data_IF_417601223626
#
_entry.id   IF_417601223626
#
_cell.length_a   1.000
_cell.length_b   1.000
_cell.length_c   1.000
_cell.angle_alpha   90.00
_cell.angle_beta   90.00
_cell.angle_gamma   90.00
#
_symmetry.space_group_name_H-M   'P 1'
#
loop_
_entity.id
_entity.type
_entity.pdbx_description
1 polymer ?
#
# COMPACT_ATOMS: atom_id res chain seq x y z
N UNK A 1 -4.75 6.78 -2.70
CA UNK A 1 -2.91 7.69 -3.44
C UNK A 1 -2.49 6.47 -4.36
N UNK A 2 -2.83 5.50 -4.12
CA UNK A 2 -2.31 4.31 -5.84
C UNK A 2 -2.94 4.94 -7.11
N UNK A 3 -4.34 4.94 -7.02
CA UNK A 3 -4.85 5.72 -8.33
C UNK A 3 -4.19 7.24 -8.97
N UNK A 4 -4.15 8.02 -7.36
CA UNK A 4 -3.58 9.06 -7.77
C UNK A 4 -2.16 9.26 -8.56
N UNK A 5 -1.14 7.82 -7.63
CA UNK A 5 -0.13 7.73 -8.62
C UNK A 5 0.24 7.59 -9.67
N UNK A 6 -1.09 6.24 -10.15
CA UNK A 6 -0.81 5.98 -11.59
C UNK A 6 -1.34 7.10 -12.50
N UNK A 7 -2.44 8.06 -12.14
CA UNK A 7 -3.12 8.75 -12.92
C UNK A 7 -1.52 10.27 -13.35
N UNK A 8 -1.07 10.41 -11.68
CA UNK A 8 -0.01 11.75 -12.93
C UNK A 8 0.85 10.82 -13.18
N UNK A 9 1.61 10.07 -13.11
CA UNK A 9 2.37 8.86 -14.16
C UNK A 9 1.83 8.74 -15.30
N UNK A 10 0.50 8.68 -15.29
CA UNK A 10 0.05 8.23 -16.96
C UNK A 10 0.11 9.60 -18.03
N UNK A 11 -0.35 10.89 -16.93
CA UNK A 11 -0.29 12.69 -17.38
C UNK A 11 1.32 12.59 -17.67
N UNK A 12 1.69 12.70 -17.23
CA UNK A 12 3.63 12.92 -17.22
C UNK A 12 4.17 11.86 -18.22
N UNK A 13 3.77 11.43 -17.88
CA UNK A 13 4.51 9.99 -19.21
C UNK A 13 4.61 10.42 -20.18
N UNK A 14 2.54 10.46 -20.56
CA UNK A 14 2.10 10.60 -21.92
C UNK A 14 2.74 9.84 -23.20
N UNK A 15 2.86 8.65 -23.24
CA UNK A 15 3.88 7.77 -24.08
C UNK A 15 5.49 8.32 -24.22
N UNK A 16 5.70 8.72 -23.34
CA UNK A 16 7.43 8.83 -23.72
C UNK A 16 8.05 8.40 -22.94
N UNK A 17 8.91 7.55 -22.88
CA UNK A 17 9.83 6.76 -21.89
C UNK A 17 10.64 7.97 -21.25
N UNK A 18 11.34 8.81 -21.67
CA UNK A 18 12.48 9.97 -21.29
C UNK A 18 11.27 10.60 -19.95
N UNK A 19 10.38 10.74 -19.94
CA UNK A 19 9.16 11.52 -18.87
C UNK A 19 8.84 10.15 -17.78
N UNK A 20 9.77 9.01 -18.07
CA UNK A 20 9.56 7.60 -16.13
C UNK A 20 9.63 8.40 -15.81
N UNK A 21 10.89 8.69 -15.11
CA UNK A 21 11.81 9.48 -14.20
C UNK A 21 11.42 10.66 -13.22
N UNK A 22 11.10 11.61 -14.18
CA UNK A 22 10.00 12.49 -13.60
C UNK A 22 8.89 12.08 -13.02
N UNK A 23 8.04 11.46 -13.74
CA UNK A 23 6.69 11.11 -13.27
C UNK A 23 6.63 9.94 -12.06
N UNK A 24 7.74 9.17 -11.69
CA UNK A 24 7.76 8.58 -10.65
C UNK A 24 8.47 9.42 -9.26
N UNK A 25 9.22 10.37 -9.93
CA UNK A 25 9.30 11.37 -8.43
C UNK A 25 8.17 12.31 -8.25
N UNK A 26 7.68 12.86 -8.87
CA UNK A 26 6.26 13.52 -8.79
C UNK A 26 5.29 12.52 -7.68
N UNK A 27 5.20 11.35 -8.24
CA UNK A 27 4.48 10.83 -7.62
C UNK A 27 4.41 10.06 -6.65
N UNK A 28 6.04 9.65 -5.79
CA UNK A 28 6.58 9.38 -5.42
C UNK A 28 6.21 10.79 -3.98
N UNK A 29 6.65 12.03 -4.81
CA UNK A 29 6.45 13.18 -3.74
C UNK A 29 5.64 13.13 -3.47
N UNK A 30 3.98 13.01 -4.12
CA UNK A 30 2.80 13.43 -3.71
C UNK A 30 1.97 12.04 -2.91
N UNK A 31 2.85 11.32 -3.13
CA UNK A 31 2.48 10.09 -1.68
C UNK A 31 3.20 10.32 -0.77
N UNK A 32 4.26 11.27 -0.76
CA UNK A 32 5.27 11.61 0.54
C UNK A 32 4.27 12.36 1.54
N UNK A 33 3.78 13.52 0.53
CA UNK A 33 2.91 14.53 1.57
C UNK A 33 1.86 13.85 1.78
N UNK A 34 0.86 13.47 0.96
CA UNK A 34 -0.55 13.23 1.67
C UNK A 34 0.13 12.26 2.87
N UNK A 35 0.89 11.21 2.45
CA UNK A 35 1.26 10.41 3.95
C UNK A 35 2.04 11.57 5.38
N UNK A 36 2.26 12.36 5.13
CA UNK A 36 3.16 13.13 5.69
C UNK A 36 1.57 14.18 6.44
N UNK A 37 1.01 14.61 5.75
CA UNK A 37 -0.56 15.23 6.02
C UNK A 37 -1.11 14.03 6.95
N UNK A 38 -1.56 12.90 6.19
CA UNK A 38 -1.77 11.68 7.12
C UNK A 38 -1.47 11.46 8.65
N UNK A 39 -0.44 11.08 8.89
CA UNK A 39 0.84 11.14 9.73
C UNK A 39 1.05 12.64 11.05
N UNK A 40 0.74 13.60 10.32
CA UNK A 40 0.92 14.65 11.18
C UNK A 40 -0.68 14.48 12.09
N UNK A 41 -1.60 14.67 10.94
CA UNK A 41 -2.94 14.36 11.65
C UNK A 41 -3.04 13.39 12.73
N UNK A 42 -2.59 12.32 12.51
CA UNK A 42 -2.86 11.10 13.36
C UNK A 42 -1.25 11.44 14.70
N UNK A 43 -0.66 11.86 14.43
CA UNK A 43 0.62 12.02 15.75
C UNK A 43 0.17 13.58 16.54
N UNK A 44 -0.07 14.47 15.44
CA UNK A 44 -0.01 15.29 16.33
C UNK A 44 -1.54 16.36 16.69
N UNK A 45 -2.07 15.91 15.51
CA UNK A 45 -3.61 16.49 16.32
C UNK A 45 -4.58 15.21 17.00
N UNK A 46 -4.20 14.10 17.00
CA UNK A 46 -4.67 12.83 17.73
C UNK A 46 -5.67 12.39 17.28
N UNK A 47 -5.61 12.95 15.79
CA UNK A 47 -7.19 12.29 15.06
C UNK A 47 -6.76 10.76 15.17
N UNK A 48 -8.06 10.25 14.96
CA UNK A 48 -8.54 8.45 14.80
C UNK A 48 -7.44 7.91 13.76
N UNK A 49 -6.91 6.87 13.41
CA UNK A 49 -6.30 6.75 12.15
C UNK A 49 -7.11 6.39 11.26
N UNK A 50 -8.18 6.01 11.58
CA UNK A 50 -9.57 5.50 10.40
C UNK A 50 -10.36 6.74 9.70
N UNK A 51 -10.39 7.44 10.66
CA UNK A 51 -11.11 9.19 10.05
C UNK A 51 -10.21 9.68 9.35
N UNK A 52 -8.49 10.00 10.10
CA UNK A 52 -8.12 10.93 8.97
C UNK A 52 -7.73 10.60 7.71
N UNK A 53 -7.72 8.76 7.29
CA UNK A 53 -7.57 8.15 6.43
C UNK A 53 -8.48 8.36 5.46
N UNK A 54 -9.62 8.02 6.20
CA UNK A 54 -11.24 7.96 4.94
C UNK A 54 -11.54 9.74 4.92
N UNK A 55 -11.53 10.48 5.61
CA UNK A 55 -11.02 12.00 5.19
C UNK A 55 -10.23 12.48 4.19
N UNK A 56 -9.03 12.09 4.04
CA UNK A 56 -7.94 11.84 3.49
C UNK A 56 -8.25 11.44 2.33
N UNK A 57 -9.19 10.29 1.69
CA UNK A 57 -9.21 9.52 0.47
C UNK A 57 -10.25 10.21 -0.52
N UNK A 58 -11.42 11.23 0.52
CA UNK A 58 -12.01 11.76 -0.34
C UNK A 58 -11.50 13.03 -0.53
N UNK A 59 -10.65 13.50 -0.25
CA UNK A 59 -9.77 14.56 -0.36
C UNK A 59 -9.07 14.48 -1.69
N UNK A 60 -8.61 13.37 -1.60
CA UNK A 60 -7.65 12.96 -2.90
C UNK A 60 -8.31 12.38 -3.80
N UNK A 61 -9.43 11.61 -4.02
CA UNK A 61 -10.68 11.62 -4.89
C UNK A 61 -11.28 12.84 -5.81
N UNK A 62 -11.41 13.75 -4.97
CA UNK A 62 -11.46 15.15 -5.71
C UNK A 62 -10.45 15.92 -5.84
N UNK A 63 -9.03 15.69 -5.45
CA UNK A 63 -7.98 16.43 -6.09
C UNK A 63 -7.96 15.55 -7.76
N UNK A 64 -8.19 14.36 -7.70
CA UNK A 64 -8.05 13.18 -9.05
C UNK A 64 -8.62 14.17 -9.95
N UNK A 65 -10.32 14.30 -9.33
CA UNK A 65 -11.22 15.00 -10.29
C UNK A 65 -11.04 16.06 -10.85
N UNK A 66 -10.55 17.20 -9.81
CA UNK A 66 -10.20 18.16 -10.37
C UNK A 66 -9.04 18.33 -11.17
N UNK A 67 -8.32 17.64 -11.01
CA UNK A 67 -6.95 17.49 -11.99
C UNK A 67 -7.38 17.01 -13.14
N UNK A 68 -8.16 15.80 -13.68
CA UNK A 68 -8.25 15.31 -14.86
C UNK A 68 -9.54 15.86 -15.42
N UNK A 69 -10.71 16.65 -14.55
CA UNK A 69 -12.03 17.00 -15.02
C UNK A 69 -12.37 15.98 -15.48
N UNK A 70 -12.55 14.89 -15.05
CA UNK A 70 -12.88 13.54 -15.74
C UNK A 70 -12.79 13.21 -17.08
N UNK A 71 -11.08 13.15 -17.32
CA UNK A 71 -10.53 12.68 -18.82
C UNK A 71 -9.43 12.14 -18.51
N UNK A 72 -9.09 11.21 -18.65
CA UNK A 72 -7.92 10.73 -18.58
C UNK A 72 -7.06 10.83 -19.90
N UNK A 73 -6.20 11.76 -19.98
CA UNK A 73 -5.57 12.00 -21.12
C UNK A 73 -3.66 11.97 -20.31
N UNK A 74 -3.34 11.15 -21.38
CA UNK A 74 -1.92 10.67 -21.78
C UNK A 74 -1.92 9.35 -22.36
N UNK A 75 -0.65 8.28 -21.55
CA UNK A 75 -0.74 7.47 -22.41
C UNK A 75 1.22 6.55 -20.95
N UNK A 76 0.68 5.34 -21.30
CA UNK A 76 2.31 4.48 -20.25
C UNK A 76 3.34 4.55 -21.31
N UNK A 77 4.26 4.18 -20.89
CA UNK A 77 5.81 4.24 -21.87
C UNK A 77 5.84 2.77 -21.93
N UNK A 78 6.51 3.06 -23.59
CA UNK A 78 6.48 1.75 -24.19
C UNK A 78 7.79 0.68 -23.14
N UNK A 79 8.90 1.14 -22.21
CA UNK A 79 9.59 0.41 -21.68
C UNK A 79 8.91 0.18 -20.52
N UNK A 80 7.97 1.24 -19.58
CA UNK A 80 7.28 0.41 -18.81
C UNK A 80 6.55 -0.52 -18.32
N UNK A 81 5.98 -0.41 -19.54
CA UNK A 81 4.94 -1.42 -20.18
C UNK A 81 5.67 -2.97 -20.03
N UNK A 82 6.54 -2.57 -21.12
CA UNK A 82 8.06 -4.36 -21.49
C UNK A 82 8.43 -4.31 -20.22
N UNK A 83 9.04 -3.76 -19.28
CA UNK A 83 9.46 -4.29 -17.86
C UNK A 83 8.16 -4.71 -17.18
N UNK A 84 7.41 -4.61 -16.78
CA UNK A 84 5.81 -4.98 -16.28
C UNK A 84 5.62 -6.64 -16.45
N UNK A 85 5.14 -6.40 -18.36
CA UNK A 85 4.86 -7.63 -18.87
C UNK A 85 5.32 -8.66 -19.63
N UNK A 86 6.78 -8.02 -20.23
CA UNK A 86 7.51 -8.78 -20.66
C UNK A 86 8.66 -9.80 -19.41
N UNK A 87 8.94 -10.72 -20.26
CA UNK A 87 9.47 -11.75 -19.55
C UNK A 87 11.46 -11.30 -20.05
N UNK A 88 12.09 -10.46 -18.40
CA UNK A 88 13.37 -9.82 -19.15
C UNK A 88 14.66 -10.92 -18.96
N UNK A 89 14.49 -11.73 -17.68
CA UNK A 89 15.26 -12.86 -17.51
C UNK A 89 14.81 -14.03 -16.99
N UNK A 90 14.96 -14.92 -17.66
CA UNK A 90 14.61 -16.84 -17.33
C UNK A 90 12.73 -16.86 -17.45
N UNK A 91 12.94 -15.83 -18.30
CA UNK A 91 10.78 -16.50 -18.69
C UNK A 91 10.54 -15.33 -17.86
N UNK A 92 10.63 -14.31 -16.68
CA UNK A 92 10.36 -14.02 -15.23
C UNK A 92 10.14 -12.41 -15.86
N UNK A 93 8.91 -11.82 -15.65
CA UNK A 93 8.40 -10.61 -15.34
C UNK A 93 9.18 -9.48 -14.81
N UNK A 94 9.75 -8.46 -15.54
CA UNK A 94 10.82 -7.22 -14.67
C UNK A 94 9.99 -6.96 -13.34
N UNK A 95 8.25 -7.04 -13.22
CA UNK A 95 8.42 -6.18 -12.13
C UNK A 95 8.45 -7.43 -11.04
N UNK A 96 8.81 -8.78 -10.86
CA UNK A 96 8.71 -9.38 -9.60
C UNK A 96 10.54 -8.86 -9.65
N UNK A 97 11.28 -8.52 -10.36
CA UNK A 97 12.91 -8.28 -10.01
C UNK A 97 12.45 -7.05 -8.93
N UNK A 98 11.86 -6.13 -9.53
CA UNK A 98 11.48 -4.47 -8.59
C UNK A 98 10.54 -4.89 -7.33
N UNK A 99 9.99 -6.01 -7.45
CA UNK A 99 8.95 -6.08 -6.01
C UNK A 99 10.36 -6.70 -5.13
N UNK A 100 10.94 -8.11 -5.81
CA UNK A 100 11.62 -8.23 -4.68
C UNK A 100 13.14 -7.36 -3.85
N UNK A 101 13.18 -6.42 -4.76
CA UNK A 101 14.41 -5.38 -4.53
C UNK A 101 13.65 -4.64 -3.56
N UNK A 102 12.32 -4.28 -3.30
CA UNK A 102 11.64 -3.57 -2.54
C UNK A 102 10.92 -4.37 -1.68
N UNK A 103 10.77 -5.30 -1.56
CA UNK A 103 10.58 -6.34 -0.20
C UNK A 103 12.30 -6.50 0.52
N UNK A 104 13.31 -6.43 -0.34
CA UNK A 104 14.08 -6.74 0.42
C UNK A 104 14.88 -5.39 0.97
N UNK A 105 14.68 -4.03 0.03
CA UNK A 105 14.72 -2.90 1.47
C UNK A 105 14.06 -2.35 2.41
N UNK A 106 12.36 -2.82 2.34
CA UNK A 106 11.60 -2.88 3.49
C UNK A 106 11.57 -3.96 4.24
N UNK A 107 12.47 -5.12 4.28
CA UNK A 107 12.61 -6.35 4.81
C UNK A 107 13.81 -5.35 6.25
N UNK A 108 15.01 -4.82 5.24
CA UNK A 108 16.10 -4.41 5.92
C UNK A 108 15.53 -3.26 6.62
N UNK A 109 14.90 -2.39 6.20
CA UNK A 109 14.60 -1.40 7.04
C UNK A 109 13.26 -1.63 8.02
N UNK A 110 12.85 -2.17 8.17
CA UNK A 110 12.19 -2.82 9.40
C UNK A 110 13.06 -3.26 10.16
N UNK A 111 13.43 -4.41 9.66
CA UNK A 111 14.42 -5.49 10.67
C UNK A 111 16.13 -4.90 10.88
N UNK A 112 16.28 -4.13 10.22
CA UNK A 112 18.05 -3.43 10.21
C UNK A 112 18.30 -2.38 11.05
N UNK A 113 17.54 -1.44 10.93
CA UNK A 113 17.38 -0.28 11.21
C UNK A 113 16.71 0.36 12.52
N UNK A 114 16.95 1.19 13.28
CA UNK A 114 16.20 2.09 14.29
C UNK A 114 15.23 2.62 14.32
N UNK A 115 14.60 3.07 13.03
CA UNK A 115 13.27 3.22 12.33
C UNK A 115 12.51 2.30 12.71
N UNK A 116 12.47 0.83 12.24
CA UNK A 116 11.82 -0.41 12.23
C UNK A 116 11.46 -0.91 13.84
N UNK A 117 12.45 -1.19 14.46
CA UNK A 117 12.57 -1.00 16.01
C UNK A 117 11.88 0.01 16.98
N UNK A 118 12.07 1.28 16.82
CA UNK A 118 11.04 2.34 16.94
C UNK A 118 9.69 1.94 16.78
N UNK A 119 9.47 1.86 15.72
CA UNK A 119 7.99 1.59 15.11
C UNK A 119 7.30 0.39 15.66
N UNK A 120 8.43 -0.88 16.09
CA UNK A 120 7.64 -2.27 16.92
C UNK A 120 7.64 -1.31 18.54
N UNK A 121 8.05 -0.93 18.89
CA UNK A 121 8.12 -0.59 20.25
C UNK A 121 7.09 0.68 20.69
N UNK A 122 6.88 1.87 19.67
CA UNK A 122 5.23 2.53 19.53
C UNK A 122 4.24 1.43 19.48
N UNK A 123 4.27 0.40 18.59
CA UNK A 123 2.86 0.05 18.41
C UNK A 123 2.70 -0.71 19.65
N UNK A 124 3.97 -1.56 20.42
CA UNK A 124 3.74 -2.18 21.65
C UNK A 124 3.46 -1.05 22.78
N UNK A 125 3.86 -0.17 23.21
CA UNK A 125 3.46 1.04 23.93
C UNK A 125 3.78 2.18 23.56
N UNK A 126 3.17 3.06 23.39
CA UNK A 126 3.41 4.31 23.08
C UNK A 126 4.02 5.16 23.94
N UNK A 127 3.42 4.85 25.46
CA UNK A 127 4.44 5.86 26.67
C UNK A 127 5.16 5.29 27.01
N UNK A 128 5.99 4.20 26.66
CA UNK A 128 7.59 3.72 27.20
C UNK A 128 8.16 3.98 26.17
N UNK A 129 7.76 3.51 24.66
CA UNK A 129 8.34 4.22 23.30
C UNK A 129 9.07 5.62 23.62
N UNK A 130 8.26 6.86 24.62
CA UNK A 130 8.56 8.18 24.38
C UNK A 130 9.33 7.91 25.40
N UNK A 131 9.04 7.27 26.69
CA UNK A 131 9.84 7.28 28.00
C UNK A 131 11.37 6.67 27.63
N UNK A 132 11.72 6.43 26.97
CA UNK A 132 12.95 5.20 26.16
C UNK A 132 13.79 6.51 25.23
N UNK A 133 12.80 8.02 24.90
CA UNK A 133 13.65 8.71 23.77
C UNK A 133 13.34 9.17 22.52
N UNK A 134 12.36 8.05 21.99
CA UNK A 134 12.03 7.64 20.60
C UNK A 134 11.01 8.85 20.88
N UNK A 135 11.39 9.32 19.43
CA UNK A 135 10.19 10.49 18.65
C UNK A 135 9.02 9.91 18.21
N UNK A 136 7.78 9.68 18.68
CA UNK A 136 6.85 8.85 18.51
C UNK A 136 6.31 9.68 17.16
N UNK A 137 6.28 11.28 17.48
CA UNK A 137 5.43 11.42 16.23
C UNK A 137 6.35 11.41 15.10
N UNK A 138 7.51 11.77 14.91
CA UNK A 138 8.59 11.35 13.73
C UNK A 138 8.02 10.37 13.13
N UNK A 139 8.48 8.91 13.89
CA UNK A 139 8.58 7.46 13.48
C UNK A 139 6.96 7.87 12.93
N UNK A 140 5.92 7.94 13.61
CA UNK A 140 4.08 7.82 13.02
C UNK A 140 4.23 8.40 11.58
N UNK A 141 4.64 9.83 11.46
CA UNK A 141 4.71 10.59 10.19
C UNK A 141 5.40 9.77 9.34
N UNK A 142 7.05 9.34 9.78
CA UNK A 142 7.49 8.84 8.69
C UNK A 142 6.83 7.82 7.91
N UNK A 143 6.31 6.54 8.77
CA UNK A 143 5.89 5.45 8.93
C UNK A 143 4.07 5.82 7.59
N UNK A 144 3.72 6.95 7.84
CA UNK A 144 2.86 7.34 6.58
C UNK A 144 3.10 7.55 5.39
N UNK A 145 4.33 8.58 5.70
CA UNK A 145 4.35 9.24 4.48
C UNK A 145 5.57 7.93 3.67
N UNK A 146 6.13 7.08 3.89
CA UNK A 146 6.69 5.63 3.54
C UNK A 146 5.45 4.98 2.79
N UNK A 147 4.53 4.48 3.82
CA UNK A 147 3.44 3.73 3.20
C UNK A 147 2.45 4.60 2.37
N UNK A 148 1.95 5.86 1.99
CA UNK A 148 1.45 6.57 1.07
C UNK A 148 2.42 6.61 -0.49
N UNK A 149 3.70 6.59 0.22
CA UNK A 149 4.90 6.35 -1.08
C UNK A 149 4.78 5.41 -2.19
N UNK A 150 4.96 4.01 -1.20
CA UNK A 150 4.71 2.78 -1.64
C UNK A 150 3.73 2.68 -1.90
N UNK A 151 2.24 2.81 -2.10
CA UNK A 151 0.95 3.04 -2.49
C UNK A 151 1.67 4.01 -4.04
N UNK A 152 1.65 4.99 -4.07
CA UNK A 152 1.80 5.87 -4.83
C UNK A 152 2.74 5.27 -6.40
N UNK A 153 3.91 3.92 -5.89
CA UNK A 153 4.72 3.33 -6.54
C UNK A 153 3.97 2.05 -6.81
N UNK A 154 2.90 1.86 -6.30
CA UNK A 154 2.54 0.36 -6.72
C UNK A 154 1.34 0.85 -7.77
N UNK A 155 0.51 1.93 -7.84
CA UNK A 155 -0.02 2.83 -8.78
C UNK A 155 1.10 2.85 -10.05
N UNK A 156 2.12 3.51 -10.02
CA UNK A 156 2.97 3.27 -10.91
C UNK A 156 3.01 2.25 -11.87
N UNK A 157 3.49 0.78 -11.03
CA UNK A 157 3.59 -0.13 -11.28
C UNK A 157 2.14 -0.91 -12.04
N UNK A 158 1.10 -0.52 -11.33
CA UNK A 158 0.13 -0.42 -12.23
C UNK A 158 -0.46 -0.20 -13.88
N UNK A 159 0.13 1.20 -14.01
CA UNK A 159 0.11 1.30 -15.17
C UNK A 159 0.85 0.84 -16.02
N UNK A 160 2.04 0.73 -15.61
CA UNK A 160 2.94 -0.25 -16.45
C UNK A 160 1.71 -1.68 -17.07
N UNK A 161 1.09 -2.40 -16.13
CA UNK A 161 1.01 -3.60 -16.44
C UNK A 161 -0.75 -3.41 -16.75
N UNK A 162 -1.38 -2.45 -16.33
CA UNK A 162 -2.49 -2.28 -17.35
C UNK A 162 -2.66 -1.37 -18.44
N UNK A 163 -1.69 -0.83 -18.75
CA UNK A 163 -1.77 0.13 -19.99
C UNK A 163 -2.87 1.59 -19.72
N UNK A 164 -3.76 1.58 -19.09
CA UNK A 164 -5.07 2.42 -18.85
C UNK A 164 -4.56 2.37 -17.85
N UNK A 165 -5.49 3.96 -17.63
CA UNK A 165 -5.89 4.26 -15.98
C UNK A 165 -7.31 4.35 -15.60
N UNK A 166 -8.14 4.11 -14.48
CA UNK A 166 -9.34 4.59 -14.54
C UNK A 166 -9.61 5.11 -12.64
N UNK A 167 -10.84 5.92 -12.63
CA UNK A 167 -10.69 6.43 -11.30
C UNK A 167 -10.62 5.56 -9.91
N UNK A 168 -10.90 4.78 -10.07
CA UNK A 168 -11.43 4.01 -8.70
C UNK A 168 -10.27 2.79 -9.01
N UNK A 169 -8.98 2.99 -10.12
CA UNK A 169 -7.97 1.48 -10.06
C UNK A 169 -7.18 1.32 -8.35
N UNK A 170 -7.33 1.87 -7.34
CA UNK A 170 -6.88 1.32 -6.42
C UNK A 170 -7.77 0.95 -5.06
N UNK A 171 -9.45 1.23 -5.58
CA UNK A 171 -10.21 0.67 -4.82
C UNK A 171 -10.59 -0.56 -4.56
N UNK A 172 -10.45 -1.77 -5.52
CA UNK A 172 -10.57 -2.95 -5.13
C UNK A 172 -9.34 -3.57 -4.78
N UNK A 173 -8.14 -3.04 -4.05
CA UNK A 173 -7.74 -3.34 -3.53
C UNK A 173 -7.29 -2.99 -1.71
N UNK A 174 -8.39 -2.29 -1.45
CA UNK A 174 -8.33 -1.96 0.11
C UNK A 174 -8.26 -2.95 0.89
N UNK A 175 -9.44 -4.12 0.83
CA UNK A 175 -9.71 -4.94 1.51
C UNK A 175 -9.33 -6.23 1.47
N UNK A 176 -8.46 -6.52 0.16
CA UNK A 176 -7.41 -7.30 0.18
C UNK A 176 -5.85 -7.33 0.84
N UNK A 177 -5.47 -6.00 1.12
CA UNK A 177 -4.43 -5.24 1.55
C UNK A 177 -4.45 -5.93 3.01
N UNK A 178 -5.67 -5.19 3.84
CA UNK A 178 -5.81 -5.33 5.03
C UNK A 178 -5.63 -6.82 5.55
N UNK A 179 -6.46 -8.02 4.53
CA UNK A 179 -6.64 -8.94 4.49
C UNK A 179 -5.35 -9.60 4.62
N UNK A 180 -4.64 -9.32 3.66
CA UNK A 180 -3.46 -10.08 3.30
C UNK A 180 -2.33 -9.86 5.05
N UNK A 181 -2.31 -8.33 5.29
CA UNK A 181 -1.23 -8.05 6.44
C UNK A 181 -2.13 -8.92 7.54
N UNK A 182 -3.47 -9.09 8.21
CA UNK A 182 -3.84 -9.83 9.04
C UNK A 182 -3.67 -11.02 8.88
N UNK A 183 -3.75 -11.81 7.62
CA UNK A 183 -3.66 -13.32 7.15
C UNK A 183 -2.22 -13.25 7.65
N UNK A 184 -0.95 -12.42 7.31
CA UNK A 184 0.50 -12.65 7.57
C UNK A 184 0.57 -12.45 9.18
N UNK A 185 -0.32 -12.89 10.18
CA UNK A 185 -0.19 -12.37 11.37
C UNK A 185 0.16 -10.68 12.05
N UNK A 186 -0.08 -9.84 11.43
CA UNK A 186 -0.40 -9.07 11.96
C UNK A 186 -1.57 -8.42 12.70
N UNK A 187 -0.84 -8.23 13.65
CA UNK A 187 -2.20 -7.52 14.61
C UNK A 187 -2.22 -6.32 14.31
N UNK A 188 -3.52 -5.59 14.00
CA UNK A 188 -4.33 -4.43 14.14
C UNK A 188 -3.81 -3.13 14.81
N UNK A 189 -4.17 -4.12 16.25
CA UNK A 189 -3.93 -3.87 17.77
C UNK A 189 -2.17 -2.88 17.92
N UNK A 190 -1.62 -3.57 16.97
CA UNK A 190 0.06 -2.94 16.74
C UNK A 190 0.80 -4.00 17.44
N UNK A 191 2.35 -3.43 17.30
CA UNK A 191 3.18 -4.28 18.35
C UNK A 191 3.76 -5.56 17.74
N UNK A 192 2.87 -6.83 17.24
CA UNK A 192 3.26 -8.22 16.79
C UNK A 192 2.95 -7.90 15.05
N UNK A 193 3.76 -8.42 14.31
CA UNK A 193 3.91 -8.46 13.23
C UNK A 193 5.32 -8.79 12.18
N UNK A 194 4.97 -9.04 11.06
CA UNK A 194 6.40 -9.09 10.11
C UNK A 194 6.49 -9.56 8.64
N UNK A 195 7.35 -8.44 8.34
CA UNK A 195 7.21 -8.40 6.71
C UNK A 195 7.17 -9.20 6.27
N UNK A 196 7.95 -10.83 6.42
CA UNK A 196 7.62 -12.01 5.93
C UNK A 196 5.98 -12.74 5.99
N UNK A 197 5.68 -12.48 6.99
CA UNK A 197 4.17 -12.90 7.17
C UNK A 197 3.14 -12.00 6.03
N UNK A 198 3.40 -10.76 6.44
CA UNK A 198 2.37 -10.35 5.22
C UNK A 198 2.75 -10.45 3.83
N UNK A 199 4.16 -10.64 3.32
CA UNK A 199 4.61 -11.38 2.06
C UNK A 199 3.67 -12.45 1.87
N UNK A 200 3.95 -14.02 2.98
CA UNK A 200 3.09 -15.36 2.64
C UNK A 200 1.81 -14.60 2.50
N UNK A 201 0.76 -13.82 3.58
CA UNK A 201 -0.25 -13.66 3.45
C UNK A 201 -0.66 -12.97 1.93
N UNK A 202 0.10 -11.98 1.29
CA UNK A 202 -0.18 -11.78 0.28
C UNK A 202 -0.41 -12.78 -1.03
N UNK A 203 0.94 -13.31 -1.10
CA UNK A 203 0.64 -14.89 -1.67
C UNK A 203 -0.66 -15.61 -1.69
N UNK A 204 -1.04 -15.87 -0.21
CA UNK A 204 -2.16 -16.80 -0.54
C UNK A 204 -3.07 -16.09 -0.70
N UNK A 205 -3.49 -14.97 -0.45
CA UNK A 205 -4.71 -14.11 -0.84
C UNK A 205 -4.86 -13.41 -2.40
N UNK A 206 -3.78 -13.93 -3.14
CA UNK A 206 -3.77 -13.81 -5.06
C UNK A 206 -3.52 -14.49 -5.36
N UNK A 207 -3.40 -16.12 -4.50
CA UNK A 207 -3.72 -17.53 -4.98
C UNK A 207 -5.27 -17.94 -4.80
N UNK A 208 -5.75 -17.25 -3.74
CA UNK A 208 -7.14 -17.31 -3.09
C UNK A 208 -8.00 -16.57 -4.26
N UNK A 209 -7.65 -15.38 -4.77
CA UNK A 209 -8.05 -14.47 -6.13
C UNK A 209 -8.18 -15.19 -7.24
N UNK A 210 -6.80 -15.57 -7.65
CA UNK A 210 -6.85 -16.45 -8.85
C UNK A 210 -7.85 -17.57 -9.16
N UNK A 211 -7.65 -18.68 -7.95
CA UNK A 211 -8.98 -19.68 -7.98
C UNK A 211 -10.40 -19.09 -8.40
N UNK A 212 -11.02 -17.94 -7.06
CA UNK A 212 -11.98 -17.32 -7.70
C UNK A 212 -12.50 -16.81 -8.90
N UNK A 213 -11.17 -16.23 -9.51
CA UNK A 213 -11.41 -16.21 -10.97
C UNK A 213 -11.52 -17.24 -11.38
N UNK A 214 -10.94 -18.18 -11.62
CA UNK A 214 -10.90 -19.49 -12.28
C UNK A 214 -12.17 -19.89 -12.37
N UNK A 215 -13.18 -19.87 -10.82
CA UNK A 215 -14.11 -20.82 -10.84
C UNK A 215 -15.55 -19.77 -11.29
N UNK A 216 -14.98 -18.74 -12.44
CA UNK A 216 -15.27 -17.13 -12.43
C UNK A 216 -16.58 -16.60 -11.78
N UNK A 217 -16.00 -16.44 -10.29
CA UNK A 217 -17.19 -15.61 -9.40
C UNK A 217 -16.82 -13.78 -10.10
N UNK A 218 -17.85 -13.41 -9.55
CA UNK A 218 -18.24 -11.78 -9.85
C UNK A 218 -17.06 -11.29 -9.02
N UNK A 219 -16.94 -9.97 -9.08
CA UNK A 219 -16.21 -9.23 -8.09
C UNK A 219 -16.86 -9.11 -6.88
N UNK A 220 -18.20 -8.78 -7.23
CA UNK A 220 -19.00 -8.66 -5.51
C UNK A 220 -18.48 -9.72 -4.70
N UNK A 221 -18.70 -10.82 -5.88
CA UNK A 221 -18.93 -12.66 -4.76
C UNK A 221 -17.41 -12.32 -4.21
N UNK A 222 -16.18 -12.28 -4.89
CA UNK A 222 -14.67 -11.67 -4.41
C UNK A 222 -14.75 -10.92 -2.82
N UNK A 223 -15.30 -9.89 -3.52
CA UNK A 223 -15.14 -8.65 -2.03
C UNK A 223 -15.82 -9.31 -0.71
N UNK A 224 -17.54 -10.61 -0.70
CA UNK A 224 -17.47 -11.34 -0.11
C UNK A 224 -16.94 -12.22 0.60
N UNK A 225 -16.24 -12.47 -0.18
CA UNK A 225 -15.21 -13.82 0.13
C UNK A 225 -14.02 -13.11 1.28
N UNK A 226 -13.23 -11.85 0.95
CA UNK A 226 -12.62 -10.97 1.49
C UNK A 226 -12.84 -10.13 2.73
N UNK A 227 -14.21 -9.83 2.72
CA UNK A 227 -14.85 -9.69 4.22
C UNK A 227 -14.73 -10.59 5.30
N UNK A 228 -15.49 -11.83 4.50
CA UNK A 228 -15.65 -12.93 5.40
C UNK A 228 -14.16 -13.75 6.05
N UNK A 229 -12.86 -13.42 5.39
CA UNK A 229 -11.66 -14.13 5.70
C UNK A 229 -11.37 -13.14 6.92
N UNK A 230 -11.70 -11.53 6.29
CA UNK A 230 -10.72 -10.72 7.17
C UNK A 230 -11.52 -11.19 8.68
N UNK A 231 -13.00 -10.81 8.98
CA UNK A 231 -14.31 -11.46 10.17
C UNK A 231 -13.45 -12.45 10.83
N UNK A 232 -13.65 -13.38 10.01
CA UNK A 232 -13.03 -14.73 10.29
C UNK A 232 -11.36 -14.75 11.29
N UNK A 233 -10.31 -14.35 10.72
CA UNK A 233 -9.37 -14.01 11.37
C UNK A 233 -9.52 -12.82 12.35
N UNK A 234 -10.07 -11.72 12.24
CA UNK A 234 -10.18 -11.40 13.35
C UNK A 234 -10.86 -11.60 14.75
N UNK A 235 -12.14 -12.35 14.60
CA UNK A 235 -12.66 -13.08 15.58
C UNK A 235 -11.88 -14.25 15.92
N UNK A 236 -10.85 -14.89 14.97
CA UNK A 236 -9.69 -16.33 15.85
C UNK A 236 -8.60 -15.49 16.75
N UNK A 237 -8.18 -14.16 16.07
CA UNK A 237 -7.17 -13.32 17.02
C UNK A 237 -7.91 -12.61 18.24
N UNK A 238 -8.99 -11.91 17.81
CA UNK A 238 -9.68 -11.89 18.89
C UNK A 238 -9.91 -12.62 20.57
N UNK A 239 -10.32 -13.94 19.93
CA UNK A 239 -10.55 -15.05 20.98
C UNK A 239 -9.21 -15.75 21.64
N UNK A 240 -7.89 -15.60 21.05
CA UNK A 240 -6.92 -15.73 21.74
C UNK A 240 -6.20 -14.69 23.05
N UNK A 241 -6.73 -13.20 23.18
CA UNK A 241 -6.41 -12.48 24.03
C UNK A 241 -7.27 -12.54 25.21
N UNK A 242 -8.54 -12.84 24.93
CA UNK A 242 -9.25 -13.35 25.98
C UNK A 242 -8.91 -14.59 27.12
N UNK A 243 -7.87 -15.34 26.21
CA UNK A 243 -7.59 -16.68 27.12
C UNK A 243 -6.14 -16.21 28.04
N UNK A 244 -5.73 -15.20 27.38
CA UNK A 244 -4.37 -14.82 27.72
C UNK A 244 -4.84 -13.62 29.26
N UNK A 245 -5.33 -13.48 29.49
CA UNK A 245 -5.93 -12.85 30.65
C UNK A 245 -6.64 -13.33 31.70
#
# INVERSE_FOLDING_TARGET
VVTLGAILCYRIINGQDANILPALLVSLGAGLLIGAINGMGVAILRIPPLVMTLGMAGVVQGLILAITQGQLIGGPSPMLTNITTRPVFLGIPGVLFVWAAISGLMWLLLNRTAFGKNLYAIGVNRTTARLSGVNVNLVVIATYALCSALAAFGGFIFLGYYQHVFLNLGAPYTLPAVAAVVMGGTLLSGGIGGYWGTISGAVVLTLITSLLTTLRMSEFAREIVYGLILLGLLAAYGRQRSLRQ
#
